data_IF_271671483455
#
_entry.id   IF_271671483455
#
_cell.length_a   1.000
_cell.length_b   1.000
_cell.length_c   1.000
_cell.angle_alpha   90.00
_cell.angle_beta   90.00
_cell.angle_gamma   90.00
#
_symmetry.space_group_name_H-M   'P 1'
#
loop_
_entity.id
_entity.type
_entity.pdbx_description
1 polymer ?
#
# COMPACT_ATOMS: atom_id res chain seq x y z
N UNK A 1 -11.86 -43.18 -30.37
CA UNK A 1 -12.25 -43.47 -29.44
C UNK A 1 -12.18 -42.85 -28.28
N UNK A 2 -13.39 -41.90 -27.97
CA UNK A 2 -13.85 -41.11 -26.68
C UNK A 2 -13.89 -42.23 -25.79
N UNK A 3 -13.84 -42.03 -24.36
CA UNK A 3 -14.10 -42.80 -23.36
C UNK A 3 -14.08 -44.29 -23.30
N UNK A 4 -13.05 -44.96 -24.66
CA UNK A 4 -12.43 -46.07 -24.80
C UNK A 4 -13.81 -46.95 -25.33
N UNK A 5 -15.15 -46.16 -25.27
CA UNK A 5 -16.03 -47.37 -25.61
C UNK A 5 -15.72 -47.49 -27.56
N UNK A 6 -15.69 -48.89 -27.62
CA UNK A 6 -15.46 -48.82 -29.51
C UNK A 6 -16.98 -48.35 -29.90
N UNK A 7 -16.62 -48.16 -31.84
CA UNK A 7 -18.12 -47.64 -32.17
C UNK A 7 -19.07 -48.73 -32.61
N UNK A 8 -19.76 -49.28 -31.55
CA UNK A 8 -20.96 -50.09 -31.33
C UNK A 8 -22.19 -49.30 -31.48
N UNK A 9 -23.15 -49.88 -32.47
CA UNK A 9 -24.28 -48.90 -32.75
C UNK A 9 -25.06 -49.03 -31.69
N UNK A 10 -24.80 -48.05 -30.35
CA UNK A 10 -25.60 -48.01 -29.24
C UNK A 10 -26.84 -47.26 -29.58
N UNK A 11 -26.87 -46.42 -30.63
CA UNK A 11 -27.91 -45.70 -31.72
C UNK A 11 -29.23 -46.48 -31.77
N UNK A 12 -28.64 -47.51 -32.49
CA UNK A 12 -29.65 -48.35 -32.74
C UNK A 12 -30.71 -49.22 -31.57
N UNK A 13 -29.51 -50.00 -30.64
CA UNK A 13 -30.41 -50.24 -29.28
C UNK A 13 -31.34 -49.42 -28.67
N UNK A 14 -30.62 -47.99 -28.97
CA UNK A 14 -31.57 -46.96 -28.16
C UNK A 14 -32.70 -46.00 -29.05
N UNK A 15 -32.70 -46.93 -30.36
CA UNK A 15 -33.95 -46.46 -31.47
C UNK A 15 -34.00 -45.08 -31.87
N UNK A 16 -32.74 -44.38 -31.86
CA UNK A 16 -32.46 -43.31 -32.26
C UNK A 16 -32.27 -42.99 -33.74
N UNK A 17 -33.51 -42.65 -34.54
CA UNK A 17 -34.08 -42.80 -35.68
C UNK A 17 -33.08 -41.70 -36.56
N UNK A 18 -32.63 -40.39 -36.00
CA UNK A 18 -32.38 -39.63 -36.55
C UNK A 18 -31.00 -39.15 -36.26
N UNK A 19 -30.20 -39.00 -37.20
CA UNK A 19 -28.63 -38.12 -37.19
C UNK A 19 -28.43 -37.33 -36.27
N UNK A 20 -29.60 -36.20 -35.68
CA UNK A 20 -29.19 -35.48 -34.82
C UNK A 20 -29.28 -35.98 -33.61
N UNK A 21 -30.38 -37.01 -33.18
CA UNK A 21 -30.53 -37.69 -31.63
C UNK A 21 -29.17 -37.75 -31.32
N UNK A 22 -29.33 -37.65 -29.91
CA UNK A 22 -28.17 -38.14 -28.91
C UNK A 22 -28.58 -38.94 -27.84
N UNK A 23 -28.18 -39.54 -26.90
CA UNK A 23 -28.07 -40.51 -26.14
C UNK A 23 -27.89 -40.76 -25.02
N UNK A 24 -28.23 -40.73 -23.70
CA UNK A 24 -27.65 -40.74 -22.29
C UNK A 24 -27.18 -42.16 -21.76
N UNK A 25 -26.03 -42.86 -21.60
CA UNK A 25 -25.58 -43.67 -21.02
C UNK A 25 -25.26 -43.34 -19.56
N UNK A 26 -25.95 -44.26 -18.73
CA UNK A 26 -25.09 -44.41 -16.82
C UNK A 26 -25.30 -45.57 -16.82
N UNK A 27 -23.62 -45.57 -16.32
CA UNK A 27 -23.05 -47.47 -15.82
C UNK A 27 -23.36 -46.98 -14.28
N UNK A 28 -24.09 -47.53 -13.56
CA UNK A 28 -24.04 -47.94 -12.15
C UNK A 28 -24.57 -48.81 -11.78
N UNK A 29 -25.21 -49.28 -10.74
CA UNK A 29 -26.02 -49.98 -9.91
C UNK A 29 -27.25 -49.60 -10.59
N UNK A 30 -28.34 -50.71 -10.92
CA UNK A 30 -30.01 -50.50 -11.35
C UNK A 30 -30.52 -49.34 -10.67
N UNK A 31 -30.85 -49.73 -9.40
CA UNK A 31 -31.42 -48.38 -8.61
C UNK A 31 -30.89 -47.27 -8.80
N UNK A 32 -29.38 -46.74 -8.81
CA UNK A 32 -29.05 -45.75 -8.82
C UNK A 32 -29.09 -45.22 -10.64
N UNK A 33 -28.62 -45.78 -11.92
CA UNK A 33 -28.77 -45.76 -13.06
C UNK A 33 -30.16 -45.31 -13.21
N UNK A 34 -31.19 -45.86 -12.76
CA UNK A 34 -32.54 -45.05 -12.72
C UNK A 34 -33.26 -44.12 -12.36
N UNK A 35 -32.50 -43.70 -11.53
CA UNK A 35 -32.36 -42.25 -10.66
C UNK A 35 -31.75 -41.11 -11.33
N UNK A 36 -30.59 -41.46 -12.25
CA UNK A 36 -29.72 -40.55 -12.67
C UNK A 36 -30.33 -40.42 -14.26
N UNK A 37 -30.95 -41.14 -14.34
CA UNK A 37 -31.62 -41.32 -15.99
C UNK A 37 -33.11 -40.44 -15.62
N UNK A 38 -33.96 -40.91 -14.44
CA UNK A 38 -35.28 -39.80 -14.33
C UNK A 38 -34.71 -38.23 -14.69
N UNK A 39 -33.28 -38.67 -13.35
CA UNK A 39 -33.35 -36.69 -13.59
C UNK A 39 -32.68 -36.23 -14.89
N UNK A 40 -31.65 -36.95 -15.38
CA UNK A 40 -31.13 -36.45 -17.10
C UNK A 40 -32.50 -36.33 -18.12
N UNK A 41 -33.57 -36.98 -17.38
CA UNK A 41 -34.77 -36.58 -19.10
C UNK A 41 -35.44 -35.72 -17.87
N UNK A 42 -35.83 -35.48 -16.96
CA UNK A 42 -36.46 -34.10 -16.42
C UNK A 42 -35.44 -32.70 -16.69
N UNK A 43 -34.14 -32.83 -16.37
CA UNK A 43 -33.71 -31.65 -17.26
C UNK A 43 -33.55 -31.69 -18.85
N UNK A 44 -33.51 -32.75 -19.26
CA UNK A 44 -33.28 -32.71 -20.99
C UNK A 44 -35.25 -32.07 -21.67
N UNK A 45 -36.21 -32.18 -20.71
CA UNK A 45 -37.47 -31.88 -20.92
C UNK A 45 -37.08 -30.42 -20.64
N UNK A 46 -37.43 -30.08 -19.50
CA UNK A 46 -36.73 -28.27 -19.26
C UNK A 46 -35.86 -27.63 -20.11
N UNK A 47 -34.69 -28.37 -21.23
CA UNK A 47 -34.22 -27.63 -21.78
C UNK A 47 -34.14 -27.38 -23.26
N UNK A 48 -35.74 -28.10 -23.49
CA UNK A 48 -36.85 -27.70 -24.52
C UNK A 48 -37.91 -26.45 -24.15
N UNK A 49 -38.07 -26.12 -22.95
CA UNK A 49 -38.78 -25.19 -22.38
C UNK A 49 -38.01 -23.53 -21.86
N UNK A 50 -36.38 -23.62 -21.74
CA UNK A 50 -35.67 -22.99 -22.21
C UNK A 50 -34.93 -22.59 -20.67
N UNK A 51 -35.29 -21.30 -20.32
CA UNK A 51 -34.45 -21.11 -19.23
C UNK A 51 -35.11 -21.63 -18.03
N UNK A 52 -34.59 -22.03 -16.81
CA UNK A 52 -34.99 -22.40 -15.66
C UNK A 52 -34.81 -21.70 -14.14
N UNK A 53 -35.43 -22.08 -13.29
CA UNK A 53 -35.71 -21.40 -11.76
C UNK A 53 -34.33 -22.27 -11.17
N UNK A 54 -33.57 -22.19 -10.90
CA UNK A 54 -32.53 -23.19 -10.42
C UNK A 54 -31.36 -22.20 -9.53
N UNK A 55 -30.91 -22.51 -8.70
CA UNK A 55 -29.52 -22.39 -7.75
C UNK A 55 -28.64 -22.78 -7.99
N UNK A 56 -27.60 -22.12 -8.69
CA UNK A 56 -26.14 -21.50 -9.42
C UNK A 56 -24.89 -21.42 -8.39
N UNK A 57 -23.79 -22.51 -8.36
CA UNK A 57 -22.77 -22.01 -7.68
C UNK A 57 -21.50 -21.26 -8.63
N UNK A 58 -21.42 -19.80 -8.48
CA UNK A 58 -20.70 -19.34 -9.61
C UNK A 58 -18.83 -19.73 -8.64
N UNK A 59 -18.19 -20.59 -10.17
CA UNK A 59 -16.90 -21.12 -10.42
C UNK A 59 -16.06 -19.94 -10.42
N UNK A 60 -14.70 -20.37 -10.39
CA UNK A 60 -13.53 -19.71 -9.97
C UNK A 60 -12.92 -19.01 -11.83
N UNK A 61 -13.65 -20.21 -12.61
CA UNK A 61 -13.11 -19.52 -14.15
C UNK A 61 -14.33 -19.04 -14.62
N UNK A 62 -15.62 -18.58 -13.70
CA UNK A 62 -16.60 -17.19 -14.33
C UNK A 62 -17.36 -18.05 -14.54
N UNK A 63 -17.54 -19.07 -14.67
CA UNK A 63 -18.76 -20.55 -15.26
C UNK A 63 -19.82 -21.03 -13.97
N UNK A 64 -20.87 -21.18 -13.91
CA UNK A 64 -21.77 -21.46 -13.06
C UNK A 64 -22.14 -22.74 -12.76
N UNK A 65 -22.15 -23.69 -11.90
CA UNK A 65 -22.79 -25.04 -11.60
C UNK A 65 -23.99 -25.29 -11.26
N UNK A 66 -24.97 -26.10 -11.42
CA UNK A 66 -26.44 -26.08 -11.19
C UNK A 66 -25.96 -27.06 -9.33
N UNK A 67 -26.77 -26.50 -8.60
CA UNK A 67 -26.56 -26.77 -6.94
C UNK A 67 -27.91 -27.85 -6.88
N UNK A 68 -29.06 -27.25 -6.84
CA UNK A 68 -30.84 -27.22 -6.35
C UNK A 68 -31.32 -26.23 -7.60
N UNK A 69 -32.96 -27.23 -7.61
CA UNK A 69 -33.61 -26.36 -7.47
C UNK A 69 -34.27 -25.22 -6.85
N UNK A 70 -34.80 -24.07 -7.31
CA UNK A 70 -35.32 -22.76 -6.51
C UNK A 70 -36.22 -23.32 -5.21
N UNK A 71 -36.05 -23.22 -4.46
CA UNK A 71 -36.83 -23.44 -3.00
C UNK A 71 -37.97 -22.61 -3.60
N UNK A 72 -39.09 -23.30 -3.11
CA UNK A 72 -40.45 -22.59 -3.12
C UNK A 72 -40.45 -21.24 -1.86
N UNK A 73 -41.33 -20.63 -1.96
CA UNK A 73 -41.43 -18.98 -1.51
C UNK A 73 -41.33 -19.25 0.18
N UNK A 74 -40.79 -18.21 1.22
CA UNK A 74 -40.38 -18.86 2.28
C UNK A 74 -41.95 -18.67 3.15
N UNK A 75 -42.30 -18.98 3.56
CA UNK A 75 -43.85 -18.85 4.69
C UNK A 75 -43.51 -17.98 5.94
N UNK A 76 -43.63 -16.52 5.84
CA UNK A 76 -43.10 -15.74 6.62
C UNK A 76 -44.70 -15.36 7.51
N UNK A 77 -44.17 -15.38 8.78
CA UNK A 77 -45.31 -14.68 9.92
C UNK A 77 -45.02 -13.69 10.96
N UNK A 78 -44.88 -13.11 11.61
CA UNK A 78 -44.62 -12.18 12.61
C UNK A 78 -44.42 -13.03 13.57
N UNK A 79 -43.06 -12.92 13.87
CA UNK A 79 -42.92 -13.14 15.20
C UNK A 79 -43.37 -12.74 16.46
N UNK A 80 -44.35 -13.61 17.44
CA UNK A 80 -45.26 -13.62 17.94
C UNK A 80 -44.13 -13.14 19.64
N UNK A 81 -42.94 -13.83 20.06
CA UNK A 81 -42.71 -13.77 21.50
C UNK A 81 -41.71 -12.08 21.18
N UNK A 82 -42.18 -11.49 20.13
CA UNK A 82 -41.72 -10.01 19.89
C UNK A 82 -42.38 -9.04 19.95
N UNK A 83 -42.49 -7.78 20.77
CA UNK A 83 -43.50 -7.03 20.53
C UNK A 83 -42.78 -5.99 19.14
N UNK A 84 -43.75 -5.50 18.80
CA UNK A 84 -43.46 -4.17 17.38
C UNK A 84 -42.06 -3.73 17.77
N UNK A 85 -41.16 -3.13 17.06
CA UNK A 85 -40.08 -2.07 17.57
C UNK A 85 -40.65 -0.99 16.88
N UNK A 86 -40.68 0.19 17.23
CA UNK A 86 -40.99 1.50 16.72
C UNK A 86 -39.45 2.24 16.86
N UNK A 87 -38.50 2.49 16.15
CA UNK A 87 -37.32 3.06 16.04
C UNK A 87 -37.63 4.45 16.23
N UNK A 88 -36.93 5.17 17.09
CA UNK A 88 -36.71 6.38 17.42
C UNK A 88 -35.23 7.03 16.96
N UNK A 89 -35.57 7.49 15.74
CA UNK A 89 -33.98 8.07 14.71
C UNK A 89 -33.57 8.84 15.54
N UNK A 90 -34.27 9.91 16.48
CA UNK A 90 -33.74 11.15 17.13
C UNK A 90 -32.25 11.07 18.04
N UNK A 91 -31.73 9.74 17.87
CA UNK A 91 -30.89 9.48 18.70
C UNK A 91 -29.32 8.69 17.32
N UNK A 92 -29.82 8.62 16.10
CA UNK A 92 -28.84 7.76 15.39
C UNK A 92 -28.32 9.41 14.80
N UNK A 93 -26.82 9.25 15.44
CA UNK A 93 -25.77 9.93 14.40
C UNK A 93 -25.51 9.29 13.27
N UNK A 94 -25.42 10.07 12.03
CA UNK A 94 -24.98 9.62 10.66
C UNK A 94 -23.46 9.49 10.60
N UNK A 95 -22.64 8.43 10.27
CA UNK A 95 -21.37 8.49 10.50
C UNK A 95 -20.96 9.08 9.09
N UNK A 96 -19.94 9.86 8.63
CA UNK A 96 -18.78 9.94 7.80
C UNK A 96 -18.80 9.03 7.00
N UNK A 97 -19.25 9.21 5.32
CA UNK A 97 -18.91 7.84 4.46
C UNK A 97 -17.29 8.16 4.19
N UNK A 98 -16.69 6.83 3.51
CA UNK A 98 -15.52 7.06 3.76
C UNK A 98 -14.84 7.98 2.87
N UNK A 99 -15.64 8.41 1.44
CA UNK A 99 -15.15 9.27 -0.17
C UNK A 99 -15.47 10.44 1.32
N UNK A 100 -16.27 10.97 1.66
CA UNK A 100 -15.89 12.37 2.49
C UNK A 100 -14.92 12.17 2.76
N UNK A 101 -14.85 11.19 3.92
CA UNK A 101 -13.31 11.15 5.11
C UNK A 101 -12.12 11.43 4.17
N UNK A 102 -12.09 10.61 2.51
CA UNK A 102 -11.40 11.15 2.16
C UNK A 102 -11.04 12.41 1.65
N UNK A 103 -11.78 12.93 1.33
CA UNK A 103 -11.61 14.38 0.63
C UNK A 103 -11.18 15.63 1.73
N UNK A 104 -11.70 15.09 3.04
CA UNK A 104 -11.55 15.88 3.99
C UNK A 104 -9.96 15.83 4.08
N UNK A 105 -9.43 14.43 4.18
CA UNK A 105 -8.00 14.36 4.45
C UNK A 105 -7.03 14.81 3.48
N UNK A 106 -7.66 14.87 2.00
CA UNK A 106 -6.69 15.22 0.78
C UNK A 106 -6.72 16.67 1.19
N UNK A 107 -7.97 17.50 1.65
CA UNK A 107 -7.82 18.79 1.63
C UNK A 107 -6.83 19.33 3.34
N UNK A 108 -6.87 18.15 4.04
CA UNK A 108 -6.05 18.78 5.01
C UNK A 108 -4.22 18.65 5.00
N UNK A 109 -3.95 17.84 4.03
CA UNK A 109 -2.90 18.03 2.72
C UNK A 109 -1.99 16.48 2.52
N UNK A 110 -2.97 15.31 3.28
CA UNK A 110 -2.70 13.87 2.83
C UNK A 110 -2.67 13.93 1.59
N UNK A 111 -1.71 12.96 0.97
CA UNK A 111 -1.62 12.51 -0.35
C UNK A 111 -2.88 11.77 -0.83
N UNK A 112 -3.02 11.85 -1.88
CA UNK A 112 -4.69 10.82 -1.98
C UNK A 112 -4.69 9.82 -2.35
N UNK A 113 -3.39 8.60 -2.20
CA UNK A 113 -3.14 7.41 -2.43
C UNK A 113 -3.15 6.88 -0.81
N UNK A 114 -2.71 8.11 0.44
CA UNK A 114 -2.73 7.74 1.50
C UNK A 114 -4.21 7.99 1.86
N UNK A 115 -4.34 9.41 2.23
CA UNK A 115 -5.75 9.88 2.36
C UNK A 115 -6.77 8.07 1.84
N UNK A 116 -6.78 7.38 0.50
CA UNK A 116 -7.97 6.42 0.47
C UNK A 116 -7.67 4.91 1.63
N UNK A 117 -6.38 5.11 1.57
CA UNK A 117 -6.15 3.88 2.38
C UNK A 117 -6.32 3.85 4.31
N UNK A 118 -5.83 5.49 4.85
CA UNK A 118 -6.41 5.57 6.37
C UNK A 118 -7.83 6.46 6.27
N UNK A 119 -8.98 6.11 5.34
CA UNK A 119 -10.01 6.50 5.45
C UNK A 119 -10.93 4.90 5.51
N UNK A 120 -10.16 3.59 5.13
CA UNK A 120 -10.26 2.46 5.23
C UNK A 120 -9.96 2.08 6.59
N UNK A 121 -8.32 2.40 6.79
CA UNK A 121 -7.83 1.90 8.18
C UNK A 121 -7.45 2.48 8.80
N UNK A 122 -7.78 2.62 10.24
CA UNK A 122 -6.84 3.00 11.34
C UNK A 122 -7.42 5.37 11.11
N UNK A 123 -8.80 5.44 10.33
CA UNK A 123 -8.95 6.68 10.98
C UNK A 123 -9.39 7.48 12.12
N UNK A 124 -9.53 6.52 12.86
CA UNK A 124 -9.81 7.33 14.75
C UNK A 124 -8.15 7.72 15.07
N UNK A 125 -7.57 6.58 15.00
CA UNK A 125 -5.87 7.10 15.49
C UNK A 125 -5.05 8.68 14.68
N UNK A 126 -5.93 8.34 13.33
CA UNK A 126 -5.06 9.69 12.47
C UNK A 126 -5.72 10.83 12.80
N UNK A 127 -7.14 10.72 13.05
CA UNK A 127 -7.75 11.92 13.84
C UNK A 127 -7.82 12.25 15.09
N UNK A 128 -7.34 11.30 16.14
CA UNK A 128 -6.89 11.63 17.60
C UNK A 128 -5.56 12.29 17.49
N UNK A 129 -4.34 12.40 16.83
CA UNK A 129 -3.02 12.31 16.48
C UNK A 129 -3.23 14.14 15.88
N UNK A 130 -3.98 14.21 14.76
CA UNK A 130 -4.28 15.35 14.17
C UNK A 130 -4.73 16.44 15.50
N UNK A 131 -5.31 16.00 16.01
CA UNK A 131 -5.86 16.81 17.57
C UNK A 131 -5.24 16.93 18.31
N UNK A 132 -3.96 16.14 18.57
CA UNK A 132 -3.23 15.88 19.95
C UNK A 132 -1.68 16.75 19.36
N UNK A 133 -1.71 16.86 18.56
CA UNK A 133 -0.38 17.07 17.72
C UNK A 133 -0.67 18.14 16.68
N UNK A 134 1.05 19.21 16.69
CA UNK A 134 0.91 20.22 15.90
C UNK A 134 2.16 19.70 14.54
N UNK A 135 1.86 18.28 14.58
CA UNK A 135 2.62 17.63 13.22
C UNK A 135 1.89 17.26 12.14
N UNK A 136 2.54 18.17 10.46
CA UNK A 136 1.82 17.67 9.62
C UNK A 136 0.76 16.42 9.12
N UNK A 137 -0.09 16.91 8.79
CA UNK A 137 -1.17 15.68 8.78
C UNK A 137 -0.43 14.63 7.47
N UNK A 138 0.26 15.07 6.76
CA UNK A 138 0.75 13.79 5.97
C UNK A 138 1.76 13.43 6.01
N UNK A 139 2.41 13.67 7.43
CA UNK A 139 3.30 12.98 8.10
C UNK A 139 2.87 11.99 8.47
N UNK A 140 1.98 11.76 9.60
CA UNK A 140 1.12 11.22 10.80
C UNK A 140 0.50 10.52 9.89
N UNK A 141 0.51 10.26 8.43
CA UNK A 141 -0.49 9.69 7.82
C UNK A 141 0.85 8.32 7.31
N UNK A 142 2.05 8.84 7.29
CA UNK A 142 3.21 8.49 6.63
C UNK A 142 3.63 7.15 7.78
N UNK A 143 3.47 8.20 8.78
CA UNK A 143 3.36 7.39 10.09
C UNK A 143 2.85 6.03 10.33
N UNK A 144 1.70 6.04 10.17
CA UNK A 144 0.88 5.33 11.11
C UNK A 144 0.59 4.14 9.62
N UNK A 145 0.90 4.46 8.33
CA UNK A 145 0.57 3.37 7.04
C UNK A 145 2.18 3.04 6.63
N UNK A 146 3.11 4.39 5.91
CA UNK A 146 4.31 3.47 5.72
C UNK A 146 5.05 2.87 6.73
N UNK A 147 5.79 3.66 7.57
CA UNK A 147 6.79 3.01 8.04
C UNK A 147 6.46 1.60 8.83
N UNK A 148 5.31 1.67 9.35
CA UNK A 148 5.06 0.39 9.87
C UNK A 148 4.96 -1.46 8.76
N UNK A 149 4.75 -0.22 7.31
CA UNK A 149 5.24 -1.58 6.21
C UNK A 149 6.10 -1.17 5.50
N UNK A 150 7.08 -0.45 6.07
CA UNK A 150 8.83 -0.69 5.01
C UNK A 150 9.48 -1.73 6.52
N UNK A 151 8.96 -1.29 8.09
CA UNK A 151 10.05 -2.60 8.70
C UNK A 151 9.50 -3.44 8.52
N UNK A 152 7.95 -3.88 7.89
CA UNK A 152 7.58 -5.47 7.54
C UNK A 152 8.44 -5.71 6.56
N UNK A 153 8.82 -4.99 5.71
CA UNK A 153 9.56 -5.44 4.55
C UNK A 153 10.97 -5.26 4.25
N UNK A 154 11.14 -4.48 4.72
CA UNK A 154 12.98 -4.22 4.71
C UNK A 154 13.94 -5.18 5.87
N UNK A 155 13.16 -5.45 7.12
CA UNK A 155 13.35 -6.33 8.43
C UNK A 155 12.63 -6.98 9.11
N UNK A 156 12.22 -7.51 8.30
CA UNK A 156 10.99 -8.97 8.52
C UNK A 156 10.69 -8.94 10.28
N UNK A 157 10.45 -7.33 10.70
CA UNK A 157 9.63 -7.35 11.82
C UNK A 157 8.59 -7.32 11.91
N UNK A 158 8.05 -7.92 13.14
CA UNK A 158 5.97 -7.26 13.10
C UNK A 158 6.26 -6.41 14.17
N UNK A 159 5.18 -5.77 13.13
CA UNK A 159 5.19 -3.90 13.80
C UNK A 159 3.79 -4.29 14.59
N UNK A 160 2.78 -5.37 15.00
CA UNK A 160 1.76 -5.50 15.84
C UNK A 160 2.49 -5.62 17.33
N UNK A 161 3.72 -5.79 17.73
CA UNK A 161 4.67 -5.49 18.73
C UNK A 161 4.52 -4.37 19.52
N UNK A 162 4.68 -3.08 18.72
CA UNK A 162 4.37 -1.89 19.39
C UNK A 162 3.05 -1.42 19.72
N UNK A 163 3.12 -1.24 21.22
CA UNK A 163 1.81 -0.70 22.05
C UNK A 163 1.19 0.85 21.17
N UNK A 164 0.44 0.93 22.03
CA UNK A 164 -0.31 2.49 21.71
C UNK A 164 0.55 3.13 22.52
N UNK A 165 0.81 2.91 23.87
CA UNK A 165 1.62 3.68 24.95
C UNK A 165 2.99 4.42 23.76
N UNK A 166 3.36 3.04 23.16
CA UNK A 166 4.55 3.11 23.03
C UNK A 166 4.72 4.42 21.47
N UNK A 167 3.77 4.35 20.56
CA UNK A 167 3.35 5.10 19.38
C UNK A 167 2.94 6.50 20.03
N UNK A 168 2.25 6.58 21.11
CA UNK A 168 2.07 8.39 21.81
C UNK A 168 3.38 8.62 22.25
N UNK A 169 4.32 7.92 23.00
CA UNK A 169 5.34 8.58 23.17
C UNK A 169 6.33 8.74 22.04
N UNK A 170 6.15 8.42 21.23
CA UNK A 170 7.01 8.22 19.48
C UNK A 170 6.73 9.61 18.77
N UNK A 171 5.39 9.80 19.00
CA UNK A 171 4.69 11.00 18.90
C UNK A 171 5.10 12.61 19.21
N UNK A 172 4.34 12.32 20.74
CA UNK A 172 5.35 13.53 21.41
C UNK A 172 6.59 13.28 21.30
N UNK A 173 7.39 12.67 21.17
CA UNK A 173 8.73 13.41 21.05
C UNK A 173 9.05 13.75 19.49
N UNK A 174 8.16 13.82 18.87
CA UNK A 174 8.17 14.25 17.18
C UNK A 174 7.83 15.57 17.24
N UNK A 175 6.63 15.84 18.11
CA UNK A 175 6.44 16.84 18.41
C UNK A 175 6.77 17.87 18.64
N UNK A 176 7.81 17.39 20.08
CA UNK A 176 8.13 18.12 20.74
C UNK A 176 9.45 18.67 20.07
N UNK A 177 10.14 18.17 18.99
CA UNK A 177 11.49 18.02 17.92
C UNK A 177 12.28 17.34 18.14
N UNK A 178 12.21 16.40 19.74
CA UNK A 178 13.70 15.88 20.02
C UNK A 178 14.10 14.74 19.23
N UNK A 179 13.45 14.53 18.10
CA UNK A 179 13.52 13.17 17.56
C UNK A 179 13.17 14.18 15.65
N UNK A 180 14.47 13.59 14.55
CA UNK A 180 13.56 14.07 13.47
C UNK A 180 13.05 12.89 12.60
N UNK A 181 12.28 13.84 11.69
CA UNK A 181 11.44 12.98 10.95
C UNK A 181 12.24 11.18 10.50
N UNK A 182 13.03 11.51 10.26
CA UNK A 182 13.78 10.81 9.36
C UNK A 182 14.40 9.38 10.34
N UNK A 183 14.79 9.57 11.68
CA UNK A 183 14.45 8.73 12.76
C UNK A 183 13.79 7.90 13.36
N UNK A 184 12.23 8.13 12.69
CA UNK A 184 11.12 8.07 13.27
C UNK A 184 11.23 6.62 12.97
N UNK A 185 11.82 5.96 11.92
CA UNK A 185 11.25 4.35 11.40
C UNK A 185 12.27 3.26 11.99
N UNK A 186 13.54 4.19 12.67
CA UNK A 186 14.73 3.63 13.30
C UNK A 186 14.33 3.58 15.02
N UNK A 187 13.56 4.50 15.90
CA UNK A 187 13.21 4.47 16.73
C UNK A 187 12.19 3.10 16.65
N UNK A 188 11.55 2.97 16.10
CA UNK A 188 10.43 2.24 16.00
C UNK A 188 10.66 0.87 16.13
N UNK A 189 12.22 0.65 15.08
CA UNK A 189 12.60 -0.60 14.99
C UNK A 189 13.84 -1.10 16.58
N UNK A 190 13.95 -0.34 17.08
CA UNK A 190 14.58 -0.28 18.25
C UNK A 190 13.40 -0.86 19.35
N UNK A 191 12.58 -0.02 19.18
CA UNK A 191 11.52 -0.69 19.73
C UNK A 191 10.59 -1.92 19.64
N UNK A 192 10.92 -2.28 18.68
CA UNK A 192 10.55 -3.86 18.51
C UNK A 192 10.90 -4.37 18.79
N UNK A 193 12.54 -4.46 18.96
CA UNK A 193 13.66 -5.03 18.91
C UNK A 193 13.80 -4.83 20.52
N UNK A 194 13.16 -4.08 21.51
CA UNK A 194 13.07 -4.91 23.18
C UNK A 194 13.56 -3.48 23.76
N UNK A 195 14.17 -2.62 23.17
CA UNK A 195 14.42 -1.27 24.09
C UNK A 195 13.28 -0.49 24.08
N UNK A 196 13.07 -0.08 25.19
CA UNK A 196 12.30 0.77 25.88
C UNK A 196 11.95 1.67 24.95
N UNK A 197 10.80 2.73 24.98
CA UNK A 197 10.48 3.96 23.86
C UNK A 197 10.78 4.97 24.69
N UNK A 198 11.62 4.95 25.83
CA UNK A 198 12.21 6.26 26.45
C UNK A 198 14.04 6.23 26.13
N UNK A 199 14.12 4.83 25.99
CA UNK A 199 15.98 4.73 25.72
C UNK A 199 15.83 5.00 24.43
N UNK A 200 14.65 4.12 23.45
CA UNK A 200 15.02 4.32 22.03
C UNK A 200 14.93 5.70 21.43
N UNK A 201 14.30 6.58 22.06
CA UNK A 201 14.32 8.20 21.87
C UNK A 201 15.36 8.69 22.15
N UNK A 202 16.05 8.48 23.25
CA UNK A 202 17.21 8.98 23.66
C UNK A 202 18.57 8.47 23.03
N UNK A 203 18.33 7.28 22.37
CA UNK A 203 19.39 6.93 21.41
C UNK A 203 19.55 7.63 20.36
N UNK A 204 18.16 7.89 19.67
CA UNK A 204 18.17 8.82 18.34
C UNK A 204 17.58 10.29 18.46
N UNK A 205 17.86 10.50 19.60
CA UNK A 205 17.74 11.86 19.98
C UNK A 205 18.55 13.09 19.11
N UNK A 206 18.17 13.95 18.47
CA UNK A 206 18.91 14.92 17.81
C UNK A 206 19.75 15.46 18.25
N UNK A 207 21.09 15.30 17.85
CA UNK A 207 22.62 15.92 18.62
C UNK A 207 22.34 17.55 18.60
N UNK A 208 22.78 18.42 19.37
CA UNK A 208 23.43 19.34 19.18
C UNK A 208 24.21 19.73 17.92
N UNK A 209 24.33 20.60 16.83
CA UNK A 209 24.86 20.95 16.12
C UNK A 209 26.65 20.84 16.02
N UNK A 210 27.08 21.07 17.95
CA UNK A 210 28.23 21.38 18.14
C UNK A 210 28.80 19.48 18.15
N UNK A 211 27.97 18.86 18.60
CA UNK A 211 28.46 17.38 19.32
C UNK A 211 28.52 16.32 17.41
N UNK A 212 27.81 17.29 16.50
CA UNK A 212 27.30 16.65 15.46
C UNK A 212 28.78 17.32 14.48
N UNK A 213 29.11 18.31 14.84
CA UNK A 213 30.15 18.42 13.88
C UNK A 213 31.57 17.60 14.62
N UNK A 214 31.68 17.85 15.99
CA UNK A 214 32.86 17.17 16.54
C UNK A 214 32.70 15.77 16.02
N UNK A 215 31.88 14.89 15.83
CA UNK A 215 31.54 13.48 14.90
C UNK A 215 31.87 13.45 13.74
N UNK A 216 31.13 14.48 13.23
CA UNK A 216 31.39 14.54 11.34
C UNK A 216 32.87 14.68 11.12
N UNK A 217 33.94 15.83 12.54
CA UNK A 217 35.22 16.41 12.00
C UNK A 217 35.84 14.55 12.60
N UNK A 218 35.35 13.69 13.58
CA UNK A 218 36.37 12.43 13.75
C UNK A 218 36.47 11.48 12.84
N UNK A 219 34.90 11.31 12.17
CA UNK A 219 34.97 10.28 10.68
C UNK A 219 35.88 11.45 9.67
N UNK A 220 35.92 12.78 9.39
CA UNK A 220 36.76 12.96 8.68
C UNK A 220 38.05 12.58 8.81
N UNK A 221 38.48 12.78 9.89
CA UNK A 221 39.66 12.58 10.26
C UNK A 221 40.00 11.13 10.39
N UNK A 222 39.72 9.95 10.64
CA UNK A 222 39.50 9.03 10.38
C UNK A 222 39.16 8.18 8.64
N UNK A 223 38.66 9.13 7.83
CA UNK A 223 38.17 8.86 6.62
C UNK A 223 39.19 9.04 5.16
N UNK A 224 39.91 10.01 5.85
CA UNK A 224 41.44 11.07 5.38
C UNK A 224 40.73 11.54 3.73
N UNK A 225 41.30 11.20 2.86
CA UNK A 225 40.93 12.45 1.49
C UNK A 225 40.02 11.29 0.91
N UNK A 226 38.89 10.61 0.98
CA UNK A 226 38.02 10.02 0.68
C UNK A 226 36.86 10.87 0.03
N UNK A 227 36.60 10.83 -1.50
CA UNK A 227 35.32 11.41 -2.12
C UNK A 227 34.18 11.74 -0.96
N UNK A 228 33.49 13.43 -1.51
CA UNK A 228 32.08 13.41 -0.48
C UNK A 228 31.32 12.80 0.11
N UNK A 229 31.10 11.88 -1.33
CA UNK A 229 30.12 10.84 -1.35
C UNK A 229 30.58 9.62 -0.47
N UNK A 230 31.49 9.36 -0.60
CA UNK A 230 32.27 8.16 0.25
C UNK A 230 31.94 8.72 1.84
N UNK A 231 32.36 9.79 2.05
CA UNK A 231 32.58 10.48 3.29
C UNK A 231 30.61 10.50 4.05
N UNK A 232 29.79 11.07 3.12
CA UNK A 232 28.50 11.01 3.26
C UNK A 232 28.05 9.38 3.63
N UNK A 233 28.36 9.02 3.03
CA UNK A 233 27.49 7.44 3.29
C UNK A 233 28.27 6.92 4.62
N UNK A 234 29.33 7.08 5.25
CA UNK A 234 30.23 7.16 6.38
C UNK A 234 29.37 7.74 7.53
N UNK A 235 29.28 8.83 7.40
CA UNK A 235 28.66 9.63 8.40
C UNK A 235 27.31 9.04 8.25
N UNK A 236 26.72 8.81 7.35
CA UNK A 236 25.26 8.48 7.05
C UNK A 236 25.26 7.14 8.17
N UNK A 237 26.35 6.28 7.72
CA UNK A 237 26.01 4.94 8.30
C UNK A 237 26.14 4.93 10.14
N UNK A 238 26.91 5.80 10.54
CA UNK A 238 26.88 6.21 12.38
C UNK A 238 25.52 6.79 12.79
N UNK A 239 25.41 8.45 12.04
CA UNK A 239 24.53 9.48 12.48
C UNK A 239 23.16 9.11 11.60
N UNK A 240 23.01 8.09 11.19
CA UNK A 240 21.35 7.64 10.55
C UNK A 240 20.65 8.11 11.78
N UNK A 241 19.39 8.76 11.07
CA UNK A 241 18.12 9.12 12.22
C UNK A 241 18.81 10.21 13.72
N UNK A 242 19.91 10.27 13.74
CA UNK A 242 20.41 11.28 15.31
C UNK A 242 20.31 12.79 14.62
N UNK A 243 20.96 13.36 13.69
CA UNK A 243 20.82 14.28 13.04
C UNK A 243 19.97 14.82 11.75
N UNK A 244 19.58 15.89 11.55
CA UNK A 244 18.75 16.55 10.24
C UNK A 244 19.85 16.26 9.15
N UNK A 245 19.38 15.66 8.11
CA UNK A 245 20.01 14.81 7.17
C UNK A 245 20.97 16.25 6.18
N UNK A 246 19.97 17.33 5.80
CA UNK A 246 20.39 18.50 5.84
C UNK A 246 21.74 19.10 6.38
N UNK A 247 21.94 19.10 7.84
CA UNK A 247 22.64 19.75 8.53
C UNK A 247 24.01 19.23 8.39
N UNK A 248 23.87 17.77 8.43
CA UNK A 248 24.75 16.71 7.54
C UNK A 248 25.66 17.38 6.44
N UNK A 249 24.61 17.28 5.22
CA UNK A 249 25.03 17.68 3.98
C UNK A 249 25.61 18.94 4.20
N UNK A 250 25.42 20.23 4.46
CA UNK A 250 25.81 21.52 4.92
C UNK A 250 27.00 21.64 5.73
N UNK A 251 27.75 20.28 6.90
CA UNK A 251 28.44 20.20 7.58
C UNK A 251 29.88 19.78 6.77
N UNK A 252 29.21 18.21 6.01
CA UNK A 252 30.36 17.82 5.19
C UNK A 252 30.83 18.41 3.82
N UNK A 253 30.06 19.74 3.33
CA UNK A 253 29.94 20.33 2.35
C UNK A 253 31.40 21.68 2.95
N UNK A 254 31.07 22.06 4.12
CA UNK A 254 31.80 23.07 4.67
C UNK A 254 33.28 22.14 5.24
N UNK A 255 33.20 21.50 5.24
CA UNK A 255 34.30 21.06 5.76
C UNK A 255 35.73 20.06 4.31
N UNK A 256 34.65 19.87 2.70
CA UNK A 256 35.09 19.25 1.80
C UNK A 256 35.90 20.61 0.75
N UNK A 257 35.38 21.89 1.52
CA UNK A 257 35.49 22.63 0.08
C UNK A 257 37.01 23.05 0.55
N UNK A 258 38.19 23.04 -0.41
CA UNK A 258 39.21 23.14 0.48
C UNK A 258 39.62 24.70 0.48
N UNK A 259 40.53 24.91 1.47
CA UNK A 259 40.70 26.29 1.99
C UNK A 259 41.81 26.96 1.03
N UNK A 260 42.10 26.91 0.23
CA UNK A 260 42.54 27.34 -1.01
C UNK A 260 42.23 29.11 -1.67
N UNK A 261 42.71 29.82 -1.31
CA UNK A 261 42.36 31.40 -1.62
C UNK A 261 42.63 32.13 -0.51
N UNK A 262 43.51 32.40 0.11
CA UNK A 262 44.03 34.03 1.37
C UNK A 262 45.61 33.63 0.85
N UNK A 263 46.22 33.53 0.21
CA UNK A 263 47.80 33.63 -0.05
C UNK A 263 47.96 33.38 -1.65
N UNK A 264 47.65 34.82 -2.45
CA UNK A 264 48.29 35.42 -3.41
C UNK A 264 47.99 36.30 -4.19
N UNK A 265 47.91 37.99 -4.26
CA UNK A 265 47.85 38.81 -5.17
C UNK A 265 48.55 39.70 -4.64
N UNK A 266 49.67 40.01 -4.58
CA UNK A 266 50.16 41.39 -4.69
C UNK A 266 50.68 41.53 -6.01
N UNK A 267 50.03 42.58 -6.37
CA UNK A 267 50.27 43.85 -8.43
C UNK A 267 49.73 42.57 -9.49
N UNK A 268 49.09 42.99 -10.12
CA UNK A 268 49.30 44.20 -10.91
C UNK A 268 48.23 44.57 -12.26
N UNK A 269 47.86 45.94 -11.71
CA UNK A 269 47.38 46.67 -12.58
C UNK A 269 47.51 46.58 -14.69
N UNK A 270 46.38 46.07 -15.04
CA UNK A 270 46.22 47.11 -16.40
C UNK A 270 44.71 46.51 -17.04
N UNK A 271 44.13 47.72 -17.31
CA UNK A 271 43.21 48.03 -17.71
C UNK A 271 42.85 47.19 -18.92
N UNK A 272 41.24 46.96 -19.44
CA UNK A 272 40.71 47.67 -20.66
C UNK A 272 38.80 46.91 -20.47
N UNK A 273 37.94 48.13 -20.50
CA UNK A 273 36.69 47.57 -20.79
C UNK A 273 36.83 48.13 -22.39
N UNK A 274 35.71 48.02 -22.95
CA UNK A 274 34.25 46.83 -22.94
C UNK A 274 34.12 46.13 -24.37
N UNK A 275 33.09 45.66 -24.90
CA UNK A 275 32.57 45.55 -26.04
C UNK A 275 31.54 43.96 -25.62
N UNK A 276 30.00 44.91 -26.51
CA UNK A 276 29.10 44.30 -26.48
C UNK A 276 29.04 43.18 -27.51
N UNK A 277 27.70 42.34 -27.08
CA UNK A 277 27.47 40.89 -27.75
C UNK A 277 26.81 41.11 -29.42
N UNK A 278 26.98 40.48 -30.02
CA UNK A 278 26.06 40.08 -31.08
C UNK A 278 25.04 39.13 -31.27
N UNK A 279 23.93 38.97 -31.42
CA UNK A 279 22.84 38.62 -31.25
C UNK A 279 22.34 37.18 -32.36
N UNK A 280 21.33 35.72 -32.07
CA UNK A 280 21.45 34.77 -32.94
C UNK A 280 21.02 35.35 -34.18
N UNK A 281 21.37 34.03 -35.10
CA UNK A 281 21.06 34.00 -36.50
C UNK A 281 20.05 32.60 -36.53
N UNK A 282 19.27 32.72 -36.95
CA UNK A 282 18.08 31.64 -37.48
C UNK A 282 18.69 30.69 -38.22
N UNK A 283 17.63 29.61 -38.80
CA UNK A 283 17.29 28.94 -39.55
C UNK A 283 18.98 27.59 -39.85
N UNK A 284 18.39 26.43 -40.31
CA UNK A 284 17.12 25.82 -41.27
C UNK A 284 16.69 24.45 -40.84
N UNK A 285 15.82 23.84 -40.95
CA UNK A 285 14.44 22.31 -41.45
C UNK A 285 15.20 21.74 -41.38
N UNK A 286 14.70 20.03 -41.56
CA UNK A 286 14.91 19.08 -42.47
C UNK A 286 13.65 18.13 -41.84
N UNK A 287 12.47 17.97 -41.55
CA UNK A 287 11.69 17.46 -42.56
C UNK A 287 11.92 16.13 -43.16
N UNK A 288 10.81 15.35 -42.57
CA UNK A 288 10.49 13.91 -43.25
C UNK A 288 9.71 12.93 -42.31
N UNK A 289 8.83 12.61 -41.72
CA UNK A 289 7.92 11.96 -42.47
C UNK A 289 7.40 10.37 -42.33
N UNK A 290 6.58 10.32 -42.41
CA UNK A 290 5.66 8.58 -42.16
C UNK A 290 6.59 7.35 -40.93
N UNK A 291 5.75 6.46 -40.39
CA UNK A 291 4.41 5.64 -40.48
C UNK A 291 3.86 5.73 -39.47
#
# INVERSE_FOLDING_TARGET
KALGIAAHNHKDDASCNHAADAFIIVAAPEAQAKRALAAALCRAQLAVVGNVEEVRRANADGTTSFMRWMPGSARMYPETDLGPVVPDLSAVEIPELIEEREARYVSAGVPADLARTLAKDKHELFDHYCKSTSLEPGFIAQLLLTIPKDIKKRLGLDPEKVKQKDFDAVVAALDAGSIAKEAAAEVFCAIIQGTGAADAIASYGQLAEGEVRKRVAAIAAEAGDAPPNALMGMVMKELRGKADGKLIAKIVKELTVPVADATASGAVLQHIDPADPPAPSHSVKKSKAHK
#
